data_IF_693031779903
#
_entry.id   IF_693031779903
#
_cell.length_a   1.000
_cell.length_b   1.000
_cell.length_c   1.000
_cell.angle_alpha   90.00
_cell.angle_beta   90.00
_cell.angle_gamma   90.00
#
_symmetry.space_group_name_H-M   'P 1'
#
loop_
_entity.id
_entity.type
_entity.pdbx_description
1 polymer ?
#
# COMPACT_ATOMS: atom_id res chain seq x y z
N UNK A 1 -22.80 7.51 -0.24
CA UNK A 1 -22.00 6.32 0.33
C UNK A 1 -20.70 6.88 0.31
N UNK A 2 -19.72 7.76 0.95
CA UNK A 2 -18.26 8.15 0.51
C UNK A 2 -17.28 7.43 0.90
N UNK A 3 -16.53 6.65 -0.39
CA UNK A 3 -15.44 5.77 -0.52
C UNK A 3 -13.69 6.08 0.39
N UNK A 4 -14.66 6.10 1.28
CA UNK A 4 -12.98 6.40 2.63
C UNK A 4 -12.28 5.43 3.27
N UNK A 5 -11.24 5.20 2.88
CA UNK A 5 -10.51 4.23 3.06
C UNK A 5 -10.19 3.90 4.32
N UNK A 6 -10.08 2.74 5.22
CA UNK A 6 -10.13 2.73 6.61
C UNK A 6 -8.90 3.17 7.24
N UNK A 7 -8.96 3.55 8.52
CA UNK A 7 -7.21 4.21 8.88
C UNK A 7 -6.74 3.10 9.16
N UNK A 8 -6.60 1.84 9.39
CA UNK A 8 -5.89 0.68 9.43
C UNK A 8 -5.16 0.86 7.76
N UNK A 9 -5.79 0.88 6.89
CA UNK A 9 -5.04 0.43 5.73
C UNK A 9 -4.08 1.89 5.33
N UNK A 10 -4.66 2.76 5.91
CA UNK A 10 -3.45 4.48 5.82
C UNK A 10 -2.27 3.94 6.48
N UNK A 11 -2.40 3.67 7.82
CA UNK A 11 -1.34 3.14 8.61
C UNK A 11 -0.32 2.16 8.05
N UNK A 12 -0.96 1.05 7.95
CA UNK A 12 -0.39 -0.34 7.20
C UNK A 12 0.70 0.17 5.70
N UNK A 13 0.04 0.69 4.98
CA UNK A 13 1.15 1.40 4.00
C UNK A 13 1.78 2.45 3.60
N UNK A 14 1.78 3.02 4.98
CA UNK A 14 2.85 4.16 5.34
C UNK A 14 3.99 3.31 6.03
N UNK A 15 3.68 2.11 7.43
CA UNK A 15 4.85 1.80 8.03
C UNK A 15 5.62 0.40 6.72
N UNK A 16 4.72 -0.08 5.83
CA UNK A 16 5.11 -0.86 4.49
C UNK A 16 6.42 0.22 3.78
N UNK A 17 5.66 1.58 3.40
CA UNK A 17 6.65 2.44 2.81
C UNK A 17 8.28 2.77 3.61
N UNK A 18 7.55 3.17 4.97
CA UNK A 18 8.86 3.75 5.61
C UNK A 18 10.20 2.70 5.79
N UNK A 19 9.48 0.90 6.38
CA UNK A 19 9.91 -0.51 6.39
C UNK A 19 10.95 -0.84 5.17
N UNK A 20 10.34 -0.72 4.09
CA UNK A 20 11.15 -0.37 2.76
C UNK A 20 10.85 0.60 1.27
N UNK A 21 11.68 1.27 2.20
CA UNK A 21 11.78 2.64 1.04
C UNK A 21 12.91 2.25 0.09
N UNK A 22 12.17 2.68 -1.35
CA UNK A 22 12.92 2.63 -2.18
C UNK A 22 12.53 1.55 -3.15
N UNK A 23 11.68 0.52 -2.23
CA UNK A 23 11.00 -0.99 -3.21
C UNK A 23 9.74 -0.65 -3.83
N UNK A 24 9.17 0.15 -3.11
CA UNK A 24 7.36 0.21 -3.92
C UNK A 24 7.73 1.38 -5.11
N UNK A 25 6.83 0.81 -6.28
CA UNK A 25 7.00 1.68 -7.24
C UNK A 25 5.81 2.16 -7.56
N UNK A 26 5.45 2.96 -9.19
CA UNK A 26 4.38 3.40 -9.55
C UNK A 26 3.36 2.46 -9.79
N UNK A 27 3.62 1.03 -10.11
CA UNK A 27 3.26 0.02 -10.67
C UNK A 27 2.39 -1.06 -9.26
N UNK A 28 1.02 -1.24 -9.97
CA UNK A 28 0.59 -1.99 -9.01
C UNK A 28 0.26 -3.31 -8.90
N UNK A 29 1.04 -4.16 -10.01
CA UNK A 29 1.05 -5.38 -9.53
C UNK A 29 2.10 -5.32 -9.17
N UNK A 30 3.36 -4.81 -9.46
CA UNK A 30 4.68 -5.21 -8.82
C UNK A 30 4.29 -4.55 -7.27
N UNK A 31 3.64 -3.54 -6.70
CA UNK A 31 3.01 -3.03 -5.41
C UNK A 31 2.60 -4.20 -4.63
N UNK A 32 1.21 -5.11 -5.56
CA UNK A 32 0.80 -6.29 -5.11
C UNK A 32 1.51 -7.23 -4.46
N UNK A 33 2.58 -7.29 -5.08
CA UNK A 33 3.41 -8.84 -4.88
C UNK A 33 4.14 -8.62 -4.04
N UNK A 34 4.83 -7.01 -3.25
CA UNK A 34 5.50 -6.73 -2.60
C UNK A 34 4.52 -6.66 -1.17
N UNK A 35 3.28 -6.41 -1.31
CA UNK A 35 2.84 -6.40 0.11
C UNK A 35 2.24 -7.89 0.31
N UNK A 36 1.93 -8.39 -0.70
CA UNK A 36 1.89 -10.08 -0.17
C UNK A 36 3.14 -10.35 0.46
N UNK A 37 4.22 -10.28 -0.02
CA UNK A 37 5.51 -10.34 0.56
C UNK A 37 6.00 -10.45 1.66
N UNK A 38 5.21 -8.80 2.12
CA UNK A 38 6.01 -7.81 3.51
C UNK A 38 4.70 -7.98 4.29
N UNK A 39 3.63 -8.52 4.00
CA UNK A 39 2.16 -8.01 4.79
C UNK A 39 1.62 -9.25 5.20
N UNK A 40 1.31 -10.32 6.01
CA UNK A 40 0.12 -11.58 6.57
C UNK A 40 -1.34 -10.76 6.18
N UNK A 41 -1.41 -10.44 4.99
CA UNK A 41 -2.45 -9.80 4.97
C UNK A 41 -3.41 -10.99 4.55
N UNK A 42 -4.61 -10.99 5.61
CA UNK A 42 -5.52 -12.76 4.62
C UNK A 42 -5.95 -12.54 3.77
N UNK A 43 -6.51 -11.49 3.34
CA UNK A 43 -7.73 -11.41 2.36
C UNK A 43 -6.86 -10.51 1.25
N UNK A 44 -7.43 -11.27 -0.03
CA UNK A 44 -7.48 -10.44 -1.83
C UNK A 44 -7.80 -9.11 -1.66
N UNK A 45 -9.34 -8.60 -0.56
CA UNK A 45 -9.54 -7.17 -0.97
C UNK A 45 -8.99 -5.98 -0.11
N UNK A 46 -8.32 -7.02 0.93
CA UNK A 46 -7.79 -5.64 1.92
C UNK A 46 -6.32 -5.76 1.31
N UNK A 47 -5.65 -6.71 0.62
CA UNK A 47 -4.44 -6.40 0.11
C UNK A 47 -4.39 -5.26 -1.42
N UNK A 48 -5.70 -5.46 -2.35
CA UNK A 48 -5.84 -4.58 -3.09
C UNK A 48 -5.53 -3.51 -3.02
N UNK A 49 -6.66 -3.11 -2.13
CA UNK A 49 -6.77 -1.39 -0.76
C UNK A 49 -5.54 -1.37 -0.45
N UNK A 50 -4.41 -2.15 0.52
CA UNK A 50 -3.39 -1.41 0.86
C UNK A 50 -2.24 -1.02 -0.73
N UNK A 51 -2.10 -2.49 -1.46
CA UNK A 51 -1.43 -1.94 -2.69
C UNK A 51 -2.07 -1.07 -3.74
N UNK A 52 -2.97 -0.92 -3.64
CA UNK A 52 -3.75 0.89 -4.33
C UNK A 52 -3.37 1.86 -3.73
N UNK A 53 -3.21 1.74 -2.23
CA UNK A 53 -3.12 3.05 -1.61
C UNK A 53 -1.19 3.59 -1.05
N UNK A 54 -0.60 2.59 -1.33
CA UNK A 54 1.03 2.48 -1.67
C UNK A 54 1.26 3.34 -2.50
N UNK A 55 0.31 2.97 -4.25
CA UNK A 55 0.82 3.49 -5.67
C UNK A 55 0.44 4.71 -5.61
N UNK A 56 -0.84 5.47 -4.69
CA UNK A 56 -1.28 6.30 -4.43
C UNK A 56 -0.59 7.07 -3.91
N UNK A 57 0.51 6.72 -2.74
CA UNK A 57 1.20 7.65 -1.73
C UNK A 57 2.47 8.09 -2.16
N UNK A 58 2.88 6.66 -3.22
CA UNK A 58 4.58 7.11 -4.03
C UNK A 58 3.94 8.17 -5.64
N UNK A 59 2.91 7.98 -5.83
CA UNK A 59 2.63 9.08 -6.91
C UNK A 59 2.65 10.01 -6.75
N UNK A 60 1.78 10.14 -5.22
CA UNK A 60 1.48 11.56 -4.23
C UNK A 60 2.91 12.03 -3.69
N UNK A 61 4.25 12.14 -4.19
CA UNK A 61 5.01 12.26 -3.42
C UNK A 61 5.26 12.71 -1.83
N UNK A 62 4.16 11.87 -1.08
CA UNK A 62 3.06 12.17 -0.21
C UNK A 62 4.44 11.75 1.29
N UNK A 63 5.73 11.10 0.66
CA UNK A 63 6.87 10.02 1.89
C UNK A 63 7.80 10.14 1.45
N UNK A 64 8.21 10.63 0.33
CA UNK A 64 9.35 11.04 0.57
C UNK A 64 9.96 12.41 1.24
#
# INVERSE_FOLDING_TARGET
>A
MGNIRTSFVKRISRELIETHRGKFTTDFDENKKLVEQYSTVSTKHLRNKIAGYVTRLIRNNAVL
#
